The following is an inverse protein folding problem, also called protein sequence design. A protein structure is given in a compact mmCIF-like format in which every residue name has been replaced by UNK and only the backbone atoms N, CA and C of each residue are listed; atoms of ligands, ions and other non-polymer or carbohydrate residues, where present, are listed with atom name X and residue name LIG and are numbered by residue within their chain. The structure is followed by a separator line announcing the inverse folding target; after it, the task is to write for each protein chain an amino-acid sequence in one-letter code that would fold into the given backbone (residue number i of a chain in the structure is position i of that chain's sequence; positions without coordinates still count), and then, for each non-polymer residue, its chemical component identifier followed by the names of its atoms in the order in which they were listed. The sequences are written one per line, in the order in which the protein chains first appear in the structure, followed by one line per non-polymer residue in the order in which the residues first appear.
data_IF_649627757278
#
_entry.id   IF_649627757278
#
_cell.length_a   1.000
_cell.length_b   1.000
_cell.length_c   1.000
_cell.angle_alpha   90.00
_cell.angle_beta   90.00
_cell.angle_gamma   90.00
#
_symmetry.space_group_name_H-M   'P 1'
#
loop_
_entity.id
_entity.type
_entity.pdbx_description
1 polymer ?
#
# COMPACT_ATOMS: atom_id res chain seq x y z
N UNK A 1 17.62 9.43 23.96
CA UNK A 1 16.87 8.74 22.77
C UNK A 1 16.88 7.07 22.91
N UNK A 2 16.33 6.48 23.31
CA UNK A 2 16.71 4.69 23.44
C UNK A 2 16.48 4.28 22.17
N UNK A 3 17.13 3.85 21.30
CA UNK A 3 17.09 3.81 19.85
C UNK A 3 16.20 2.52 19.95
N UNK A 4 15.17 2.33 19.14
CA UNK A 4 14.28 1.25 19.03
C UNK A 4 14.55 0.47 17.93
N UNK A 5 14.38 -0.73 18.21
CA UNK A 5 14.81 -1.48 17.09
C UNK A 5 14.58 -1.57 15.88
N UNK A 6 13.50 -0.64 15.55
CA UNK A 6 13.14 -0.27 13.52
C UNK A 6 13.80 0.99 13.58
N UNK A 7 14.72 1.74 14.80
CA UNK A 7 15.91 3.34 13.75
C UNK A 7 16.97 2.92 12.94
N UNK A 8 17.39 1.38 13.03
CA UNK A 8 18.19 1.05 11.70
C UNK A 8 17.52 0.42 10.79
N UNK A 9 16.45 0.75 10.60
CA UNK A 9 15.40 0.02 8.95
C UNK A 9 15.16 1.19 8.51
N UNK A 10 14.33 0.75 6.98
CA UNK A 10 13.77 2.05 6.51
C UNK A 10 12.65 2.32 6.46
N UNK A 11 11.83 1.85 7.73
CA UNK A 11 10.73 2.88 8.13
C UNK A 11 10.69 3.84 8.55
N UNK A 12 10.63 4.89 7.44
CA UNK A 12 10.94 6.10 8.01
C UNK A 12 9.46 7.38 8.00
N UNK A 13 8.43 6.11 7.30
CA UNK A 13 7.12 6.69 7.53
C UNK A 13 6.24 6.69 8.90
N UNK A 14 5.27 8.01 9.34
CA UNK A 14 4.47 7.82 10.42
C UNK A 14 3.16 8.41 9.82
N UNK A 15 2.15 7.07 9.60
CA UNK A 15 0.52 7.36 8.88
C UNK A 15 -0.12 8.09 9.98
N UNK A 16 -0.66 8.81 9.58
CA UNK A 16 -1.83 9.67 9.95
C UNK A 16 -3.12 8.96 9.29
N UNK A 17 -4.17 7.36 9.48
CA UNK A 17 -4.86 6.69 8.54
C UNK A 17 -6.37 7.61 8.73
N UNK A 18 -7.34 7.25 8.34
CA UNK A 18 -8.84 8.37 8.69
C UNK A 18 -9.15 8.39 10.17
N UNK A 19 -9.67 9.49 10.18
CA UNK A 19 -10.03 10.29 11.84
C UNK A 19 -9.55 11.14 11.85
N UNK A 20 -8.57 11.53 11.47
CA UNK A 20 -7.67 13.01 11.81
C UNK A 20 -8.06 14.37 11.58
N UNK A 21 -9.13 14.03 10.32
CA UNK A 21 -9.48 15.17 9.59
C UNK A 21 -10.67 15.31 10.28
N UNK A 22 -11.29 17.21 10.08
CA UNK A 22 -12.66 17.59 10.66
C UNK A 22 -13.97 16.64 9.40
N UNK A 23 -14.69 15.84 9.99
CA UNK A 23 -15.07 15.09 8.25
C UNK A 23 -16.42 15.28 7.89
N UNK A 24 -16.87 16.85 8.08
CA UNK A 24 -18.06 17.39 7.40
C UNK A 24 -18.07 18.70 6.99
N UNK A 25 -16.40 19.20 7.08
CA UNK A 25 -16.67 20.72 6.07
C UNK A 25 -14.85 21.33 6.35
N UNK A 26 -14.48 21.96 5.34
CA UNK A 26 -13.39 21.98 5.34
C UNK A 26 -13.48 23.96 5.96
N UNK A 27 -12.32 24.78 5.80
CA UNK A 27 -12.12 26.16 5.94
C UNK A 27 -13.30 26.76 5.28
N UNK A 28 -12.97 28.28 6.12
CA UNK A 28 -13.07 29.31 4.79
C UNK A 28 -13.24 29.00 3.04
N UNK A 29 -11.95 28.33 2.95
CA UNK A 29 -12.23 28.26 1.58
C UNK A 29 -12.23 27.07 1.25
N UNK A 30 -12.46 25.85 2.11
CA UNK A 30 -13.13 24.75 1.59
C UNK A 30 -11.88 23.98 1.75
N UNK A 31 -10.86 24.34 2.06
CA UNK A 31 -10.00 23.52 2.31
C UNK A 31 -9.70 22.27 3.62
N UNK A 32 -9.39 21.15 3.28
CA UNK A 32 -8.99 19.96 4.48
C UNK A 32 -8.54 20.59 5.60
N UNK A 33 -9.04 20.15 6.93
CA UNK A 33 -8.50 21.07 8.15
C UNK A 33 -8.63 19.59 9.39
N UNK A 34 -7.49 19.41 9.93
CA UNK A 34 -7.45 18.92 10.81
C UNK A 34 -8.46 18.75 12.45
N UNK A 35 -9.01 17.84 13.01
CA UNK A 35 -9.82 17.76 14.56
C UNK A 35 -8.46 18.48 15.36
N UNK A 36 -8.93 19.40 15.88
CA UNK A 36 -8.52 20.58 16.68
C UNK A 36 -8.49 19.75 18.11
N UNK A 37 -9.31 19.13 18.53
CA UNK A 37 -9.99 18.45 19.69
C UNK A 37 -8.65 17.25 19.78
N UNK A 38 -7.96 16.32 18.60
CA UNK A 38 -7.36 15.60 19.02
C UNK A 38 -5.94 15.67 17.72
N UNK A 39 -5.91 16.55 16.90
CA UNK A 39 -4.21 16.80 16.50
C UNK A 39 -4.37 18.13 16.25
N UNK A 40 -2.58 18.42 16.11
CA UNK A 40 -1.68 19.54 15.90
C UNK A 40 -0.93 19.01 14.55
N UNK A 41 -1.48 19.29 13.74
CA UNK A 41 -0.87 18.56 12.54
C UNK A 41 0.93 19.51 12.34
N UNK A 42 0.69 20.25 11.96
CA UNK A 42 2.25 21.34 12.27
C UNK A 42 3.02 21.02 13.61
N UNK A 43 2.96 20.98 14.58
CA UNK A 43 3.19 20.84 15.79
C UNK A 43 3.46 18.83 15.69
N UNK A 44 2.76 18.35 15.35
CA UNK A 44 3.17 16.67 15.01
C UNK A 44 4.38 16.65 13.94
N UNK A 45 4.08 17.29 13.00
CA UNK A 45 5.04 17.35 11.34
C UNK A 45 6.26 17.85 12.12
N UNK A 46 6.40 18.47 12.46
CA UNK A 46 7.43 19.58 13.36
C UNK A 46 8.33 18.12 14.63
N UNK A 47 7.36 17.46 15.46
CA UNK A 47 8.15 16.30 16.39
C UNK A 47 8.61 14.95 15.50
N UNK A 48 7.73 14.61 14.23
CA UNK A 48 8.08 13.47 13.89
C UNK A 48 9.77 13.63 12.83
N UNK A 49 9.50 15.21 12.44
CA UNK A 49 10.67 15.41 11.60
C UNK A 49 11.85 15.45 12.54
N UNK A 50 11.65 16.17 14.02
CA UNK A 50 12.19 15.82 14.42
C UNK A 50 13.36 14.75 14.97
N UNK A 51 12.72 13.23 14.73
CA UNK A 51 13.33 12.09 15.21
C UNK A 51 13.60 11.63 13.90
N UNK A 52 13.54 12.32 12.65
CA UNK A 52 14.27 12.00 11.41
C UNK A 52 13.40 11.35 10.36
N UNK A 53 11.82 11.04 10.86
CA UNK A 53 10.99 10.35 10.53
C UNK A 53 10.62 11.20 9.37
N UNK A 54 9.12 11.02 8.68
CA UNK A 54 8.44 11.77 7.72
C UNK A 54 6.71 11.42 7.87
N UNK A 55 6.17 12.27 7.68
CA UNK A 55 4.85 12.32 8.00
C UNK A 55 4.05 12.38 6.96
N UNK A 56 2.66 11.14 6.65
CA UNK A 56 1.67 10.48 5.95
C UNK A 56 0.45 11.31 6.46
N UNK A 57 -0.60 11.68 5.29
CA UNK A 57 -1.99 11.86 6.01
C UNK A 57 -2.78 11.45 4.81
N UNK A 58 -3.90 10.67 5.39
CA UNK A 58 -5.16 9.78 5.00
C UNK A 58 -5.77 11.07 4.46
N UNK A 59 -6.52 11.25 2.82
CA UNK A 59 -7.61 11.62 2.38
C UNK A 59 -8.18 10.85 1.62
N UNK A 60 -9.67 11.81 1.60
CA UNK A 60 -10.73 11.10 0.60
C UNK A 60 -10.51 12.69 -0.51
N UNK A 61 -10.40 12.10 -1.60
CA UNK A 61 -10.76 12.71 -2.85
C UNK A 61 -12.31 13.84 -2.65
N UNK A 62 -11.64 14.87 -3.28
CA UNK A 62 -12.65 15.88 -3.48
C UNK A 62 -13.25 16.94 -2.33
N UNK A 63 -13.79 17.78 -2.63
CA UNK A 63 -13.67 19.07 -1.24
C UNK A 63 -15.12 18.45 -0.70
N UNK A 64 -15.88 18.68 0.06
CA UNK A 64 -17.14 18.47 1.30
C UNK A 64 -18.05 19.14 0.56
N UNK A 65 -19.73 18.51 -0.02
CA UNK A 65 -20.08 19.34 -0.07
C UNK A 65 -20.92 19.89 0.37
N UNK A 66 -20.57 20.44 2.11
CA UNK A 66 -20.60 21.32 2.72
C UNK A 66 -19.92 22.82 2.13
N UNK A 67 -19.15 22.18 1.37
CA UNK A 67 -18.23 23.42 1.27
C UNK A 67 -18.54 24.22 -0.47
N UNK A 68 -20.08 23.56 -0.76
CA UNK A 68 -20.08 24.20 -2.13
C UNK A 68 -20.76 25.54 -2.33
N UNK A 69 -20.09 26.35 -3.01
CA UNK A 69 -20.25 27.93 -2.89
C UNK A 69 -18.97 28.76 -2.44
N UNK A 70 -18.42 28.03 -1.09
CA UNK A 70 -17.46 28.93 -0.61
C UNK A 70 -16.38 29.06 -2.17
N UNK A 71 -16.00 30.23 -1.53
CA UNK A 71 -14.86 30.75 -2.30
C UNK A 71 -12.99 29.75 -2.22
N UNK A 72 -12.75 29.54 -3.30
CA UNK A 72 -11.21 28.84 -3.20
C UNK A 72 -10.38 29.73 -3.31
N UNK A 73 -9.12 29.95 -1.97
CA UNK A 73 -7.94 30.64 -2.10
C UNK A 73 -7.81 31.26 -2.99
N UNK A 74 -7.66 32.48 -2.85
CA UNK A 74 -7.17 33.50 -3.90
C UNK A 74 -7.19 33.60 -5.25
N UNK A 75 -8.80 33.18 -5.56
CA UNK A 75 -9.54 33.03 -6.54
C UNK A 75 -10.93 33.36 -6.46
N UNK A 76 -11.62 33.59 -7.42
CA UNK A 76 -13.15 34.53 -7.03
C UNK A 76 -14.18 33.24 -8.03
N UNK A 77 -13.64 31.74 -7.62
CA UNK A 77 -13.85 30.56 -8.45
C UNK A 77 -14.56 29.94 -6.86
N UNK A 78 -15.72 29.37 -7.33
CA UNK A 78 -16.82 28.71 -5.75
C UNK A 78 -16.28 27.13 -6.59
N UNK A 79 -16.30 26.74 -5.46
CA UNK A 79 -16.14 24.67 -5.39
C UNK A 79 -17.88 24.36 -5.51
N UNK A 80 -17.59 23.57 -6.32
CA UNK A 80 -19.11 23.03 -7.26
C UNK A 80 -19.43 23.80 -8.50
N UNK A 81 -18.90 24.89 -9.10
CA UNK A 81 -19.03 25.89 -10.11
C UNK A 81 -18.80 24.54 -10.80
N UNK A 82 -18.96 25.25 -12.56
CA UNK A 82 -18.13 23.94 -13.49
C UNK A 82 -16.59 24.42 -13.77
N UNK A 83 -15.80 23.58 -14.46
CA UNK A 83 -15.08 23.04 -14.56
C UNK A 83 -13.66 23.62 -14.42
N UNK A 84 -13.28 24.89 -14.53
CA UNK A 84 -11.83 26.01 -13.63
C UNK A 84 -11.53 25.47 -12.35
N UNK A 85 -12.62 24.70 -11.38
CA UNK A 85 -12.58 24.39 -10.06
C UNK A 85 -11.89 23.54 -9.72
N UNK A 86 -11.47 22.62 -10.41
CA UNK A 86 -10.08 21.43 -10.23
C UNK A 86 -8.88 21.93 -10.48
N UNK A 87 -8.67 23.13 -11.33
CA UNK A 87 -7.34 23.72 -11.40
C UNK A 87 -6.58 24.58 -9.94
N UNK A 88 -7.45 24.66 -9.27
CA UNK A 88 -7.39 25.96 -8.56
C UNK A 88 -7.63 26.05 -7.14
N UNK A 89 -8.73 24.49 -6.61
CA UNK A 89 -8.90 24.08 -5.24
C UNK A 89 -7.37 23.01 -4.86
N UNK A 90 -7.24 22.10 -5.71
CA UNK A 90 -5.49 21.26 -5.49
C UNK A 90 -4.93 21.59 -5.01
N UNK A 91 -4.44 22.58 -5.89
CA UNK A 91 -3.23 23.61 -5.46
C UNK A 91 -3.31 24.25 -3.70
N UNK A 92 -4.56 24.78 -3.70
CA UNK A 92 -4.53 25.15 -2.40
C UNK A 92 -4.82 24.66 -0.99
N UNK A 93 -5.37 23.16 -1.56
CA UNK A 93 -4.70 22.09 -0.38
C UNK A 93 -3.24 21.80 -0.11
N UNK A 94 -2.95 21.11 -1.55
CA UNK A 94 -1.72 20.69 -1.42
C UNK A 94 -0.55 21.71 -1.02
N UNK A 95 -1.13 23.04 -1.09
CA UNK A 95 0.19 23.74 -0.91
C UNK A 95 -0.01 23.71 0.80
N UNK A 96 -1.46 23.78 1.48
CA UNK A 96 -1.68 24.02 2.94
C UNK A 96 -1.13 22.38 3.87
N UNK A 97 -0.99 21.30 3.03
CA UNK A 97 -0.13 20.32 3.31
C UNK A 97 1.28 20.42 3.35
N UNK A 98 2.04 21.11 2.35
CA UNK A 98 3.38 21.21 2.20
C UNK A 98 3.80 22.18 2.99
N UNK A 99 3.34 23.31 3.55
CA UNK A 99 3.56 24.07 4.42
C UNK A 99 3.33 23.79 5.60
N UNK A 100 2.37 22.73 5.80
CA UNK A 100 2.16 21.84 6.85
C UNK A 100 3.64 20.72 7.37
N UNK A 101 4.36 20.68 6.29
CA UNK A 101 5.14 19.18 6.61
C UNK A 101 4.94 18.14 6.13
N UNK A 102 4.36 17.47 5.31
CA UNK A 102 3.44 16.42 4.84
C UNK A 102 4.08 16.30 4.02
N UNK A 103 5.15 14.76 3.71
CA UNK A 103 5.84 13.82 2.94
C UNK A 103 4.51 13.19 1.60
N UNK A 104 3.92 12.63 2.66
CA UNK A 104 2.97 11.38 1.77
C UNK A 104 1.76 12.10 1.85
N UNK A 105 1.04 11.75 0.71
CA UNK A 105 -0.48 11.82 0.95
C UNK A 105 -0.95 10.92 0.69
N UNK A 106 -1.73 10.04 0.88
CA UNK A 106 -2.81 8.58 0.88
C UNK A 106 -4.44 9.02 0.29
N UNK A 107 -4.55 8.66 -0.88
CA UNK A 107 -5.92 9.53 -1.23
C UNK A 107 -6.62 7.83 -1.46
N UNK A 108 -7.45 7.82 -0.77
CA UNK A 108 -8.48 6.54 -0.21
C UNK A 108 -9.93 7.00 -0.81
N UNK A 109 -10.97 6.05 -1.09
CA UNK A 109 -11.71 5.76 -2.13
C UNK A 109 -11.78 6.34 -3.87
N UNK A 110 -10.69 6.37 -4.05
CA UNK A 110 -10.33 6.64 -5.47
C UNK A 110 -11.12 5.56 -6.57
N UNK A 111 -11.80 5.81 -7.11
CA UNK A 111 -12.65 5.01 -8.00
C UNK A 111 -12.33 5.38 -9.48
N UNK A 112 -12.51 4.82 -10.89
CA UNK A 112 -13.16 3.49 -10.76
C UNK A 112 -12.66 2.40 -9.53
N UNK A 113 -13.03 1.64 -9.26
CA UNK A 113 -12.64 0.62 -8.58
C UNK A 113 -13.68 0.30 -7.38
N UNK A 114 -13.33 0.94 -6.49
CA UNK A 114 -13.53 1.33 -4.82
C UNK A 114 -14.87 0.98 -4.77
N UNK A 115 -15.07 0.37 -3.93
CA UNK A 115 -16.52 0.09 -3.53
C UNK A 115 -16.99 1.21 -2.62
N UNK A 116 -18.36 1.71 -2.43
CA UNK A 116 -18.97 2.89 -2.15
C UNK A 116 -18.42 2.59 -0.25
N UNK A 117 -18.84 1.55 -0.01
CA UNK A 117 -18.76 1.45 1.88
C UNK A 117 -19.89 2.43 2.21
N UNK A 118 -20.81 2.46 1.58
CA UNK A 118 -22.05 3.71 1.88
C UNK A 118 -21.75 5.15 1.62
N UNK A 119 -20.40 5.61 1.42
CA UNK A 119 -20.25 6.73 1.19
C UNK A 119 -20.98 7.16 -0.57
N UNK A 120 -21.07 8.32 -0.81
CA UNK A 120 -21.40 9.30 -1.83
C UNK A 120 -20.19 9.19 -3.09
N UNK A 121 -19.28 8.20 -3.42
CA UNK A 121 -18.49 8.59 -4.36
C UNK A 121 -18.90 8.74 -5.64
N UNK A 122 -18.47 9.61 -6.41
CA UNK A 122 -18.66 9.76 -7.91
C UNK A 122 -17.90 8.68 -8.49
N UNK A 123 -18.46 8.16 -9.67
CA UNK A 123 -18.24 6.96 -10.27
C UNK A 123 -16.55 6.99 -11.14
N UNK A 124 -15.97 7.79 -11.21
CA UNK A 124 -14.58 8.34 -11.68
C UNK A 124 -13.95 9.77 -10.52
N UNK A 125 -12.85 9.26 -9.77
CA UNK A 125 -11.93 10.04 -9.77
C UNK A 125 -10.52 10.22 -10.10
N UNK A 126 -10.68 9.59 -11.16
CA UNK A 126 -9.05 9.73 -12.15
C UNK A 126 -8.74 11.15 -12.30
N UNK A 127 -9.76 11.87 -12.44
CA UNK A 127 -8.97 13.46 -12.50
C UNK A 127 -8.61 13.79 -11.55
N UNK A 128 -9.14 13.21 -10.52
CA UNK A 128 -8.39 13.84 -8.67
C UNK A 128 -7.17 13.62 -8.52
N UNK A 129 -6.79 12.53 -9.09
CA UNK A 129 -5.67 11.91 -8.70
C UNK A 129 -4.23 12.92 -9.94
N UNK A 130 -4.93 13.08 -11.24
CA UNK A 130 -4.00 13.90 -12.09
C UNK A 130 -4.16 15.69 -11.44
N UNK A 131 -5.15 15.61 -10.62
CA UNK A 131 -5.11 17.35 -10.11
C UNK A 131 -4.01 17.50 -8.79
N UNK A 132 -3.87 15.90 -7.75
CA UNK A 132 -3.14 15.69 -6.87
C UNK A 132 -1.66 15.91 -7.43
N UNK A 133 -1.76 15.42 -8.38
CA UNK A 133 -0.28 14.95 -8.98
C UNK A 133 0.59 15.67 -9.41
N UNK A 134 -0.54 17.26 -9.99
CA UNK A 134 -0.03 18.34 -10.69
C UNK A 134 -0.02 19.54 -9.52
N UNK A 135 -0.48 19.19 -8.95
CA UNK A 135 -0.68 20.51 -7.31
C UNK A 135 0.57 19.90 -6.36
N UNK A 136 1.02 19.00 -6.62
CA UNK A 136 2.14 18.28 -5.80
C UNK A 136 3.45 18.68 -6.56
N UNK A 137 3.69 18.66 -7.71
CA UNK A 137 4.55 19.15 -8.32
C UNK A 137 4.71 20.93 -8.61
N UNK A 138 4.03 21.81 -8.11
CA UNK A 138 3.75 22.68 -8.21
C UNK A 138 4.03 23.41 -6.47
N UNK A 139 3.84 22.77 -6.10
CA UNK A 139 3.99 22.79 -4.53
C UNK A 139 5.29 23.40 -3.69
N UNK A 140 6.48 22.76 -4.58
CA UNK A 140 7.90 22.84 -4.58
C UNK A 140 8.18 22.03 -3.33
N UNK A 141 7.30 21.73 -2.54
CA UNK A 141 7.96 20.46 -1.38
C UNK A 141 7.98 19.33 -2.39
N UNK A 142 8.59 17.94 -2.40
CA UNK A 142 8.29 16.75 -2.40
C UNK A 142 7.62 16.20 -1.89
N UNK A 143 6.34 15.32 -1.99
CA UNK A 143 5.20 14.54 -1.32
C UNK A 143 4.94 13.72 -2.23
N UNK A 144 5.53 12.28 -1.64
CA UNK A 144 4.65 11.48 -2.19
C UNK A 144 3.09 10.91 -2.40
N UNK A 145 2.74 10.63 -3.40
CA UNK A 145 1.40 10.08 -3.50
C UNK A 145 0.90 8.66 -3.68
N UNK A 146 0.00 8.37 -2.89
CA UNK A 146 -0.23 6.79 -2.93
C UNK A 146 -1.93 7.00 -2.80
N UNK A 147 -2.39 5.62 -3.94
CA UNK A 147 -3.75 5.81 -4.32
C UNK A 147 -4.62 4.42 -3.69
N UNK A 148 -5.64 4.24 -3.06
CA UNK A 148 -6.08 2.92 -2.45
C UNK A 148 -7.65 3.13 -3.18
N UNK A 149 -8.51 2.31 -2.61
CA UNK A 149 -9.05 1.17 -1.85
C UNK A 149 -8.68 -0.26 -2.87
N UNK A 150 -9.47 -0.14 -4.19
CA UNK A 150 -9.28 -1.14 -4.99
C UNK A 150 -9.74 -1.07 -6.14
N UNK A 151 -8.57 -0.23 -6.92
CA UNK A 151 -8.60 0.40 -8.00
C UNK A 151 -8.98 -0.55 -9.11
N UNK A 152 -9.49 0.12 -10.13
CA UNK A 152 -9.75 -0.48 -11.56
C UNK A 152 -8.21 -0.71 -12.24
N UNK A 153 -8.44 -2.02 -12.61
CA UNK A 153 -6.88 -2.77 -13.10
C UNK A 153 -7.09 -3.09 -14.74
N UNK A 154 -8.30 -1.98 -15.22
CA UNK A 154 -7.95 -2.28 -16.79
C UNK A 154 -6.82 -1.09 -17.49
N UNK A 155 -6.54 -1.22 -18.34
CA UNK A 155 -5.52 -0.37 -19.02
C UNK A 155 -5.71 1.01 -19.21
N UNK A 156 -7.00 1.14 -19.65
CA UNK A 156 -7.67 2.94 -19.20
C UNK A 156 -6.93 3.28 -18.26
N UNK A 157 -7.51 2.52 -17.29
CA UNK A 157 -7.07 3.58 -15.93
C UNK A 157 -6.09 3.15 -15.25
N UNK A 158 -5.47 1.75 -15.60
CA UNK A 158 -3.82 1.93 -15.27
C UNK A 158 -2.83 2.66 -15.48
N UNK A 159 -3.06 2.96 -16.81
CA UNK A 159 -1.94 4.02 -17.10
C UNK A 159 -2.32 5.46 -16.31
N UNK A 160 -3.40 5.87 -16.04
CA UNK A 160 -3.33 6.50 -15.44
C UNK A 160 -2.85 6.66 -14.27
N UNK A 161 -2.76 5.71 -13.42
CA UNK A 161 -2.26 5.43 -12.03
C UNK A 161 -0.81 5.48 -12.19
N UNK A 162 -0.57 4.38 -12.89
CA UNK A 162 1.11 4.61 -12.91
C UNK A 162 1.74 5.97 -13.70
N UNK A 163 0.99 6.43 -14.26
CA UNK A 163 1.77 7.92 -14.74
C UNK A 163 1.30 8.87 -13.91
N UNK A 164 0.66 8.71 -12.22
CA UNK A 164 0.18 10.15 -11.76
C UNK A 164 0.25 9.85 -10.63
N UNK A 165 0.68 8.32 -9.89
CA UNK A 165 0.55 8.25 -8.42
C UNK A 165 2.23 7.46 -8.13
N UNK A 166 2.61 7.55 -7.01
CA UNK A 166 3.73 6.52 -6.78
C UNK A 166 3.32 4.88 -6.46
N UNK A 167 2.58 4.94 -5.59
CA UNK A 167 1.64 3.40 -5.15
C UNK A 167 0.07 3.67 -5.39
N UNK A 168 -0.17 2.13 -5.63
CA UNK A 168 -1.33 1.84 -5.65
C UNK A 168 -2.07 0.38 -5.33
N UNK A 169 -2.50 0.58 -4.36
CA UNK A 169 -3.49 -0.63 -4.05
C UNK A 169 -4.26 -1.25 -4.52
N UNK A 170 -4.04 -2.60 -4.57
CA UNK A 170 -4.13 -3.71 -5.86
C UNK A 170 -5.70 -4.45 -5.64
N UNK A 171 -5.69 -4.32 -4.13
CA UNK A 171 -7.32 -4.91 -3.34
C UNK A 171 -7.62 -4.22 -2.15
N UNK A 172 -8.82 -4.33 -1.81
CA UNK A 172 -9.99 -3.44 -0.62
C UNK A 172 -9.05 -4.29 1.03
N UNK A 173 -9.17 -3.12 2.08
CA UNK A 173 -8.72 -3.93 3.15
C UNK A 173 -8.96 -5.00 3.54
N UNK A 174 -7.42 -5.10 3.93
CA UNK A 174 -7.10 -6.28 4.80
C UNK A 174 -7.89 -6.57 6.27
N UNK A 175 -8.09 -5.37 6.84
CA UNK A 175 -8.07 -5.46 8.27
C UNK A 175 -9.40 -5.60 8.94
N UNK A 176 -9.61 -6.63 9.39
CA UNK A 176 -10.79 -7.52 10.27
C UNK A 176 -11.41 -6.60 10.96
N UNK A 177 -12.13 -4.92 10.52
CA UNK A 177 -12.71 -4.48 11.16
C UNK A 177 -14.10 -4.83 11.89
N UNK A 178 -13.98 -4.47 13.22
CA UNK A 178 -15.01 -5.12 14.35
C UNK A 178 -14.75 -6.45 15.28
N UNK A 179 -13.72 -7.40 14.83
CA UNK A 179 -13.03 -7.93 15.17
C UNK A 179 -11.84 -8.06 16.62
N UNK A 180 -12.01 -8.90 17.12
CA UNK A 180 -10.70 -8.73 18.25
C UNK A 180 -9.20 -8.66 17.41
N UNK A 181 -8.95 -9.57 16.39
CA UNK A 181 -7.67 -9.95 15.86
C UNK A 181 -7.64 -8.57 14.62
N UNK A 182 -6.51 -8.29 14.03
CA UNK A 182 -6.12 -7.01 13.23
C UNK A 182 -6.55 -7.95 12.04
N UNK A 183 -6.22 -9.19 11.57
CA UNK A 183 -6.69 -9.34 10.77
C UNK A 183 -6.97 -10.88 10.05
N UNK A 184 -7.71 -11.57 9.10
CA UNK A 184 -7.98 -12.96 8.96
C UNK A 184 -7.17 -13.53 7.96
N UNK A 185 -7.08 -14.74 7.94
CA UNK A 185 -6.08 -15.75 6.85
C UNK A 185 -7.11 -15.46 5.48
N UNK A 186 -8.24 -15.44 5.53
CA UNK A 186 -8.74 -15.39 4.18
C UNK A 186 -8.54 -14.23 3.55
N UNK A 187 -8.23 -12.69 4.29
CA UNK A 187 -8.32 -11.77 3.56
C UNK A 187 -7.03 -11.78 2.91
N UNK A 188 -6.05 -12.16 3.60
CA UNK A 188 -4.59 -12.28 2.94
C UNK A 188 -4.75 -12.70 2.12
N UNK A 189 -5.47 -14.26 1.85
CA UNK A 189 -5.60 -15.17 0.63
C UNK A 189 -5.75 -14.20 -0.25
N UNK A 190 -7.11 -13.41 -0.49
CA UNK A 190 -7.80 -12.49 -1.33
C UNK A 190 -6.58 -11.76 -1.93
N UNK A 191 -6.38 -10.60 -1.10
CA UNK A 191 -5.39 -9.96 -1.53
C UNK A 191 -3.72 -10.01 -2.45
N UNK A 192 -3.17 -11.16 -1.97
CA UNK A 192 -2.29 -12.48 -2.19
C UNK A 192 -2.83 -12.75 -3.74
N UNK A 193 -4.26 -13.37 -3.94
CA UNK A 193 -4.61 -13.43 -5.69
C UNK A 193 -4.74 -11.99 -6.48
N UNK A 194 -5.17 -11.65 -5.33
CA UNK A 194 -5.74 -9.82 -5.94
C UNK A 194 -4.25 -9.47 -6.72
N UNK A 195 -3.51 -9.45 -6.06
CA UNK A 195 -1.98 -8.91 -7.19
C UNK A 195 -1.13 -9.98 -7.86
N UNK A 196 -1.44 -11.05 -7.43
CA UNK A 196 -1.18 -12.24 -8.28
C UNK A 196 -1.18 -12.09 -10.25
N UNK A 197 -3.09 -11.91 -10.03
CA UNK A 197 -3.44 -11.79 -11.03
C UNK A 197 -3.23 -10.36 -12.13
N UNK A 198 -3.28 -9.27 -11.42
CA UNK A 198 -3.24 -8.02 -11.98
C UNK A 198 -1.25 -7.87 -11.84
N UNK A 199 -0.88 -7.92 -11.32
CA UNK A 199 0.33 -6.76 -11.44
C UNK A 199 1.78 -7.99 -12.06
N UNK A 200 1.40 -9.49 -11.71
CA UNK A 200 2.37 -10.38 -12.34
C UNK A 200 1.87 -11.04 -13.61
N UNK A 201 0.65 -11.27 -13.80
CA UNK A 201 0.04 -11.68 -14.81
C UNK A 201 -0.33 -10.79 -16.28
N UNK A 202 -1.28 -9.74 -15.82
CA UNK A 202 -2.30 -9.00 -16.49
C UNK A 202 -0.76 -7.90 -17.29
N UNK A 203 -0.18 -7.54 -16.21
CA UNK A 203 0.78 -6.59 -16.91
C UNK A 203 2.42 -7.21 -17.61
N UNK A 204 3.02 -8.08 -16.84
CA UNK A 204 4.35 -8.98 -16.74
C UNK A 204 5.28 -8.09 -17.45
N UNK A 205 5.55 -6.92 -16.65
CA UNK A 205 6.56 -5.74 -17.42
C UNK A 205 7.06 -5.13 -15.88
N UNK A 206 7.87 -4.36 -16.13
CA UNK A 206 8.68 -3.75 -14.85
C UNK A 206 7.44 -2.28 -14.76
N UNK A 207 7.09 -1.80 -14.07
CA UNK A 207 6.02 -0.77 -13.69
C UNK A 207 6.61 0.32 -12.67
N UNK A 208 5.99 1.51 -13.23
CA UNK A 208 6.79 2.76 -12.50
C UNK A 208 5.68 3.07 -11.49
N UNK A 209 4.83 2.14 -10.95
CA UNK A 209 3.84 2.73 -9.68
C UNK A 209 4.86 1.20 -8.91
N UNK A 210 4.53 1.61 -7.48
CA UNK A 210 4.83 0.72 -6.33
C UNK A 210 3.02 0.00 -6.07
N UNK A 211 3.30 -1.65 -6.04
CA UNK A 211 2.38 -2.45 -5.55
C UNK A 211 1.77 -1.63 -3.77
N UNK A 212 0.54 -1.43 -3.97
CA UNK A 212 0.30 -2.08 -2.30
C UNK A 212 -0.65 -2.51 -1.84
N UNK A 213 -0.45 -3.40 -1.15
CA UNK A 213 -0.89 -4.83 -0.70
C UNK A 213 -1.47 -5.09 0.73
N UNK A 214 -1.82 -3.41 0.94
CA UNK A 214 -2.35 -2.77 2.66
C UNK A 214 -1.31 -3.52 3.70
N UNK A 215 -1.60 -2.94 4.75
CA UNK A 215 -0.86 -3.12 5.99
C UNK A 215 -0.19 -4.20 6.36
N UNK A 216 0.96 -4.48 6.54
CA UNK A 216 1.73 -5.48 7.31
C UNK A 216 1.17 -5.90 8.70
N UNK A 217 0.63 -6.85 8.97
CA UNK A 217 0.49 -7.18 10.40
C UNK A 217 1.29 -7.98 11.01
N UNK A 218 2.48 -8.23 10.95
CA UNK A 218 3.32 -9.04 11.04
C UNK A 218 3.87 -8.76 12.41
N UNK A 219 3.89 -7.83 13.41
CA UNK A 219 4.61 -7.72 14.10
C UNK A 219 4.02 -8.17 15.89
N UNK A 220 3.24 -8.84 15.52
CA UNK A 220 2.04 -8.76 16.94
C UNK A 220 1.96 -10.44 17.28
N UNK A 221 1.94 -10.82 17.95
CA UNK A 221 1.61 -12.16 17.97
C UNK A 221 -0.22 -12.82 17.60
N UNK A 222 0.22 -14.03 17.75
CA UNK A 222 -1.48 -14.42 17.18
C UNK A 222 -2.75 -14.36 17.97
N UNK A 223 -2.68 -13.74 18.75
CA UNK A 223 -4.12 -13.33 19.46
C UNK A 223 -4.44 -11.70 19.41
N UNK A 224 -3.46 -11.39 18.81
CA UNK A 224 -3.26 -9.80 18.55
C UNK A 224 -3.88 -9.52 17.27
N UNK A 225 -2.78 -10.24 16.13
CA UNK A 225 -2.76 -10.42 14.77
C UNK A 225 -3.85 -10.89 14.06
N UNK A 226 -4.14 -12.00 14.75
CA UNK A 226 -5.03 -13.17 13.90
C UNK A 226 -4.54 -14.25 13.43
N UNK A 227 -3.50 -14.23 13.14
CA UNK A 227 -2.56 -14.98 12.50
C UNK A 227 -1.40 -16.07 13.44
N UNK A 228 -1.09 -16.88 12.49
CA UNK A 228 -0.12 -18.12 13.51
C UNK A 228 0.92 -17.67 12.59
N UNK A 229 2.50 -18.16 13.14
CA UNK A 229 3.70 -17.74 13.22
C UNK A 229 3.31 -18.15 11.04
N UNK A 230 3.30 -19.30 10.47
CA UNK A 230 3.66 -19.80 9.21
C UNK A 230 2.66 -18.23 8.25
N UNK A 231 1.38 -18.26 8.84
CA UNK A 231 0.67 -16.66 8.48
C UNK A 231 1.51 -15.56 8.01
N UNK A 232 1.84 -15.39 9.21
CA UNK A 232 2.57 -14.55 9.37
C UNK A 232 4.17 -14.00 8.79
N UNK A 233 5.08 -15.33 8.71
CA UNK A 233 5.97 -14.93 7.48
C UNK A 233 5.61 -15.49 6.23
N UNK A 234 4.42 -15.81 5.75
CA UNK A 234 3.70 -16.31 4.59
C UNK A 234 3.30 -14.28 4.16
N UNK A 235 2.65 -13.36 4.46
CA UNK A 235 2.50 -12.28 4.52
C UNK A 235 4.07 -11.53 4.07
N UNK A 236 5.17 -11.78 5.26
CA UNK A 236 6.17 -11.19 4.72
C UNK A 236 6.47 -10.84 3.46
N UNK A 237 6.73 -12.28 3.27
CA UNK A 237 7.30 -13.28 2.18
C UNK A 237 6.53 -12.55 0.88
N UNK A 238 5.56 -12.55 0.94
CA UNK A 238 3.94 -11.98 -0.44
C UNK A 238 4.74 -10.61 -0.51
N UNK A 239 4.85 -9.78 0.52
CA UNK A 239 4.85 -8.30 0.45
C UNK A 239 6.18 -8.06 0.15
N UNK A 240 7.37 -8.72 0.23
CA UNK A 240 8.54 -8.41 -0.09
C UNK A 240 8.74 -8.95 -1.77
N UNK A 241 8.17 -9.82 -2.16
CA UNK A 241 7.81 -11.08 -3.40
C UNK A 241 7.42 -10.04 -4.22
N UNK A 242 6.38 -9.31 -4.02
CA UNK A 242 5.68 -8.00 -4.96
C UNK A 242 6.10 -6.89 -5.02
N UNK A 243 7.63 -6.67 -4.28
CA UNK A 243 8.16 -5.05 -3.43
C UNK A 243 6.46 -4.30 -3.24
N UNK A 244 5.68 -5.00 -2.60
CA UNK A 244 4.86 -3.61 -2.17
C UNK A 244 5.58 -2.99 -1.31
N UNK A 245 4.74 -2.00 -1.01
CA UNK A 245 4.68 -1.33 -0.10
C UNK A 245 4.91 -1.83 1.60
N UNK A 246 5.79 -1.43 2.69
CA UNK A 246 5.84 -1.98 3.48
C UNK A 246 5.56 -1.13 4.97
N UNK A 247 4.45 -1.19 4.57
CA UNK A 247 3.51 -0.34 5.87
C UNK A 247 2.89 -0.54 6.89
N UNK A 248 3.88 -0.90 7.81
CA UNK A 248 3.53 -1.88 9.50
C UNK A 248 2.16 -1.16 10.30
N UNK A 249 0.96 -2.06 9.96
CA UNK A 249 -0.10 -1.95 10.30
C UNK A 249 -0.21 -2.26 12.01
N UNK A 250 0.92 -3.02 12.49
CA UNK A 250 0.70 -3.66 13.86
C UNK A 250 0.91 -2.78 15.13
N UNK A 251 0.76 -3.20 16.37
CA UNK A 251 1.21 -1.92 17.33
C UNK A 251 2.24 -2.52 17.88
N UNK A 252 2.92 -1.42 17.53
CA UNK A 252 4.52 -1.16 17.94
C UNK A 252 5.09 -1.08 19.01
N UNK A 253 4.09 -1.25 20.42
CA UNK A 253 4.25 -1.35 21.64
C UNK A 253 4.20 -2.77 22.02
N UNK A 254 3.56 -3.45 20.85
CA UNK A 254 3.52 -4.96 21.62
C UNK A 254 4.05 -5.86 20.49
N UNK A 255 5.06 -5.71 20.22
CA UNK A 255 6.12 -6.35 18.92
C UNK A 255 6.53 -7.54 19.65
N UNK A 256 6.59 -8.99 19.30
CA UNK A 256 6.78 -9.77 19.86
C UNK A 256 8.07 -10.53 19.07
N UNK A 257 8.51 -11.07 19.64
CA UNK A 257 10.39 -12.07 19.06
C UNK A 257 10.18 -12.03 17.13
N UNK A 258 9.07 -12.66 17.14
CA UNK A 258 9.03 -12.72 15.38
C UNK A 258 8.81 -11.67 14.82
N UNK A 259 7.76 -11.03 15.06
CA UNK A 259 7.64 -9.27 14.53
C UNK A 259 9.22 -8.44 14.55
N UNK A 260 9.98 -8.65 15.57
CA UNK A 260 10.93 -8.07 15.67
C UNK A 260 11.70 -8.13 14.79
N UNK A 261 11.83 -9.62 14.70
CA UNK A 261 12.43 -10.36 13.70
C UNK A 261 12.31 -10.15 12.09
N UNK A 262 11.30 -10.00 11.86
CA UNK A 262 10.91 -9.89 10.54
C UNK A 262 10.75 -8.49 10.27
N UNK A 263 10.57 -7.59 10.72
CA UNK A 263 11.13 -6.16 10.66
C UNK A 263 11.94 -5.71 10.45
N UNK A 264 12.77 -6.26 11.51
CA UNK A 264 14.21 -5.57 11.27
C UNK A 264 14.93 -6.22 10.40
N UNK A 265 14.76 -7.59 10.04
CA UNK A 265 15.81 -7.99 8.88
C UNK A 265 15.05 -7.64 7.50
N UNK A 266 14.12 -6.71 7.44
CA UNK A 266 13.85 -6.01 6.21
C UNK A 266 15.05 -5.83 5.55
N UNK A 267 15.99 -4.98 5.95
CA UNK A 267 17.23 -4.71 5.87
C UNK A 267 17.66 -5.71 5.23
N UNK A 268 17.73 -6.57 5.31
CA UNK A 268 18.64 -7.58 4.52
C UNK A 268 17.96 -8.12 3.33
N UNK A 269 16.63 -7.69 3.29
CA UNK A 269 15.60 -8.30 2.14
C UNK A 269 15.28 -7.16 1.48
N UNK A 270 15.77 -5.68 1.61
CA UNK A 270 16.07 -4.74 0.85
C UNK A 270 16.93 -4.65 -0.82
N UNK A 271 17.65 -5.51 -0.51
CA UNK A 271 18.24 -5.54 -1.65
C UNK A 271 16.91 -6.45 -2.88
N UNK A 272 15.98 -5.40 -3.42
CA UNK A 272 15.30 -5.87 -4.28
C UNK A 272 15.97 -5.11 -5.26
N UNK A 273 15.36 -5.96 -6.89
CA UNK A 273 15.99 -5.70 -8.43
C UNK A 273 14.88 -6.19 -8.73
N UNK A 274 14.00 -5.29 -9.31
CA UNK A 274 13.08 -6.27 -9.95
C UNK A 274 13.32 -6.06 -11.52
N UNK A 275 13.83 -7.35 -11.74
CA UNK A 275 14.25 -7.60 -13.17
C UNK A 275 14.58 -6.77 -14.17
N UNK A 276 14.65 -7.38 -15.91
CA UNK A 276 16.04 -7.52 -16.15
C UNK A 276 17.05 -6.02 -16.57
N UNK A 277 17.49 -5.50 -15.27
CA UNK A 277 18.97 -5.02 -16.46
C UNK A 277 19.57 -6.28 -16.66
N UNK A 278 20.85 -6.37 -17.32
CA UNK A 278 21.18 -7.54 -17.60
C UNK A 278 22.08 -8.80 -16.67
N UNK A 279 21.69 -7.91 -15.47
CA UNK A 279 22.74 -8.86 -14.69
C UNK A 279 22.26 -9.11 -12.91
N UNK A 280 20.90 -8.97 -13.08
CA UNK A 280 19.71 -9.21 -11.82
C UNK A 280 19.30 -10.17 -11.26
N UNK A 281 19.42 -11.01 -10.37
CA UNK A 281 18.44 -12.27 -9.48
C UNK A 281 17.24 -12.13 -9.45
N UNK A 282 16.13 -12.79 -9.49
CA UNK A 282 14.69 -13.30 -9.25
C UNK A 282 14.58 -13.89 -8.28
N UNK A 283 13.06 -13.01 -8.09
CA UNK A 283 12.20 -13.74 -6.52
C UNK A 283 11.83 -14.98 -7.15
N UNK A 284 11.99 -16.18 -6.64
CA UNK A 284 10.18 -17.07 -6.31
C UNK A 284 10.05 -16.92 -4.69
N UNK A 285 9.02 -17.01 -4.65
CA UNK A 285 7.48 -17.36 -3.31
C UNK A 285 6.99 -18.80 -3.76
N UNK A 286 7.43 -19.58 -3.00
CA UNK A 286 6.67 -20.70 -3.47
C UNK A 286 5.45 -21.09 -1.42
N UNK A 287 4.60 -21.15 -1.80
CA UNK A 287 3.64 -21.23 -0.80
C UNK A 287 2.32 -22.10 -0.70
N UNK A 288 2.29 -22.93 0.47
CA UNK A 288 0.65 -23.48 0.35
C UNK A 288 -0.27 -22.87 1.00
N UNK A 289 -1.58 -22.55 0.50
CA UNK A 289 -2.20 -21.29 1.44
C UNK A 289 -3.15 -22.11 2.32
N UNK A 290 -3.03 -23.45 2.19
CA UNK A 290 -4.38 -24.57 2.66
C UNK A 290 -5.18 -24.48 1.74
N UNK A 291 -6.36 -24.79 2.29
CA UNK A 291 -7.58 -24.44 1.38
C UNK A 291 -8.39 -22.90 1.14
N UNK A 292 -8.97 -23.32 0.28
CA UNK A 292 -9.62 -21.81 -0.16
C UNK A 292 -10.38 -21.11 1.03
N UNK A 293 -10.25 -20.10 1.55
CA UNK A 293 -11.31 -19.87 2.52
C UNK A 293 -12.66 -19.03 2.14
N UNK A 294 -12.79 -19.00 0.53
CA UNK A 294 -13.80 -18.49 0.53
C UNK A 294 -13.60 -16.98 -0.42
N UNK A 295 -12.39 -16.56 -0.24
CA UNK A 295 -12.09 -14.99 -0.45
C UNK A 295 -11.44 -14.46 -1.42
N UNK A 296 -10.07 -16.08 -1.82
CA UNK A 296 -9.36 -16.03 -2.58
C UNK A 296 -9.56 -16.19 -4.37
N UNK A 297 -10.28 -17.19 -4.45
CA UNK A 297 -10.80 -17.67 -5.84
C UNK A 297 -10.29 -18.15 -6.35
N UNK A 298 -9.06 -18.89 -6.42
CA UNK A 298 -8.55 -20.24 -6.40
C UNK A 298 -9.03 -21.37 -6.39
N UNK A 299 -10.36 -21.84 -5.25
CA UNK A 299 -11.35 -22.49 -5.35
C UNK A 299 -10.73 -23.81 -4.69
N UNK A 300 -9.19 -23.72 -4.31
CA UNK A 300 -8.45 -25.42 -3.66
C UNK A 300 -9.42 -25.43 -2.59
N UNK A 301 -9.23 -27.37 -2.31
CA UNK A 301 -9.91 -27.45 -1.40
C UNK A 301 -8.86 -28.40 -0.76
N UNK A 302 -7.76 -28.11 -0.97
CA UNK A 302 -6.16 -28.94 -0.60
C UNK A 302 -6.33 -29.05 0.85
N UNK A 303 -5.82 -30.13 2.03
CA UNK A 303 -5.63 -29.54 3.05
C UNK A 303 -4.52 -30.64 3.24
N UNK A 304 -3.73 -30.20 4.45
CA UNK A 304 -1.93 -30.35 5.17
C UNK A 304 -0.90 -30.40 4.13
N UNK A 305 0.03 -30.98 4.38
CA UNK A 305 1.14 -30.94 3.43
C UNK A 305 1.29 -31.28 2.22
N UNK A 306 1.60 -30.16 1.65
CA UNK A 306 1.77 -29.99 0.24
C UNK A 306 2.98 -30.25 -0.31
N UNK A 307 3.57 -30.82 -1.52
CA UNK A 307 4.88 -30.66 -2.24
C UNK A 307 4.80 -29.64 -3.57
N UNK A 308 5.00 -28.28 -3.49
CA UNK A 308 4.80 -27.11 -4.31
C UNK A 308 6.41 -27.42 -5.10
N UNK A 309 5.78 -27.47 -6.52
CA UNK A 309 7.09 -26.93 -7.34
C UNK A 309 7.05 -26.00 -8.27
N UNK A 310 7.80 -25.34 -8.28
CA UNK A 310 7.95 -24.63 -9.65
C UNK A 310 9.04 -24.76 -10.59
N UNK A 311 8.72 -24.85 -11.77
CA UNK A 311 9.91 -25.22 -13.05
C UNK A 311 10.48 -23.74 -13.60
N UNK A 312 11.66 -24.26 -14.75
CA UNK A 312 12.21 -23.51 -14.91
C UNK A 312 11.29 -23.03 -15.99
N UNK A 313 9.93 -23.44 -16.58
CA UNK A 313 9.54 -23.23 -17.82
C UNK A 313 8.02 -21.93 -16.83
N UNK A 314 8.43 -22.02 -15.99
CA UNK A 314 6.83 -21.64 -15.03
C UNK A 314 7.81 -20.05 -14.43
N UNK A 315 9.24 -20.16 -14.90
CA UNK A 315 9.86 -18.95 -14.46
C UNK A 315 9.81 -17.99 -15.75
N UNK A 316 9.48 -18.13 -16.97
CA UNK A 316 9.87 -17.89 -18.26
C UNK A 316 11.69 -16.93 -18.24
N UNK A 317 12.57 -17.97 -17.64
CA UNK A 317 14.18 -17.24 -17.39
C UNK A 317 14.26 -18.21 -18.72
N UNK A 318 14.31 -17.55 -19.75
CA UNK A 318 15.05 -17.76 -21.37
C UNK A 318 16.44 -17.16 -21.50
N UNK A 319 17.51 -17.65 -21.24
CA UNK A 319 18.56 -17.43 -22.20
C UNK A 319 19.90 -16.99 -20.81
N UNK A 320 19.47 -16.81 -19.91
CA UNK A 320 20.72 -16.73 -18.35
C UNK A 320 20.79 -17.95 -18.14
N UNK A 321 21.92 -18.46 -17.97
CA UNK A 321 22.12 -19.76 -16.81
C UNK A 321 21.74 -19.20 -15.77
N UNK A 322 20.73 -19.30 -15.21
CA UNK A 322 20.56 -19.61 -13.73
C UNK A 322 20.64 -20.42 -12.22
N UNK A 323 21.89 -20.86 -11.68
CA UNK A 323 21.66 -22.08 -10.94
C UNK A 323 20.47 -22.10 -10.80
N UNK A 324 19.08 -22.30 -11.47
CA UNK A 324 18.55 -23.63 -10.73
C UNK A 324 18.64 -25.02 -10.91
N UNK A 325 18.07 -25.75 -10.23
CA UNK A 325 18.06 -27.47 -10.25
C UNK A 325 17.48 -27.66 -12.22
N UNK A 326 17.98 -28.42 -13.41
CA UNK A 326 17.99 -28.05 -14.45
C UNK A 326 16.66 -28.82 -14.62
N UNK A 327 15.67 -28.91 -13.99
CA UNK A 327 14.49 -29.44 -13.60
C UNK A 327 13.57 -28.58 -12.80
N UNK A 328 14.10 -27.39 -12.54
CA UNK A 328 13.10 -26.81 -10.99
C UNK A 328 13.56 -27.30 -9.43
N UNK A 329 12.58 -26.53 -9.03
CA UNK A 329 12.55 -27.24 -7.13
C UNK A 329 11.26 -27.40 -6.78
N UNK A 330 11.49 -28.02 -6.04
CA UNK A 330 10.08 -29.40 -5.18
C UNK A 330 10.80 -28.75 -3.57
N UNK A 331 9.68 -27.99 -2.46
CA UNK A 331 9.78 -28.42 -1.56
C UNK A 331 7.94 -28.89 -0.78
N UNK A 332 7.98 -29.69 -0.10
CA UNK A 332 6.90 -29.41 1.28
C UNK A 332 6.78 -28.93 2.14
N UNK A 333 5.62 -28.17 2.17
CA UNK A 333 5.49 -27.32 3.27
C UNK A 333 4.10 -27.58 3.67
N UNK A 334 4.05 -27.54 5.15
CA UNK A 334 2.52 -27.70 5.80
C UNK A 334 1.70 -25.98 4.81
N UNK A 335 0.60 -25.99 5.80
CA UNK A 335 -0.39 -25.30 5.88
C UNK A 335 -0.15 -24.27 6.03
N UNK A 336 -0.57 -22.90 5.27
CA UNK A 336 -0.04 -21.62 5.02
C UNK A 336 1.94 -21.13 5.12
N UNK A 337 2.60 -22.09 4.96
CA UNK A 337 3.46 -22.27 5.14
C UNK A 337 4.21 -21.79 4.08
N UNK A 338 5.53 -21.16 3.79
CA UNK A 338 5.99 -20.44 2.60
C UNK A 338 7.20 -20.58 2.41
N UNK A 339 8.56 -20.70 0.92
CA UNK A 339 9.47 -20.28 1.14
C UNK A 339 10.13 -19.65 0.19
N UNK A 340 10.63 -18.11 0.40
CA UNK A 340 11.44 -17.07 -0.56
C UNK A 340 12.77 -17.60 -0.92
N UNK A 341 13.06 -17.78 -2.47
CA UNK A 341 14.08 -18.25 -3.14
C UNK A 341 14.62 -17.17 -3.63
N UNK A 342 15.67 -16.68 -3.58
CA UNK A 342 16.61 -15.91 -4.91
C UNK A 342 17.65 -16.42 -6.05
N UNK A 343 16.99 -16.21 -7.14
CA UNK A 343 17.64 -17.28 -8.10
C UNK A 343 18.74 -16.44 -8.91
N UNK A 344 19.91 -16.87 -8.72
CA UNK A 344 21.12 -15.60 -9.56
C UNK A 344 21.76 -16.74 -10.50
N UNK A 345 21.97 -15.68 -11.28
CA UNK A 345 22.96 -15.84 -12.88
C UNK A 345 23.60 -16.32 -12.31
N UNK A 346 24.34 -17.94 -13.15
CA UNK A 346 25.33 -18.84 -12.67
C UNK A 346 26.83 -18.42 -13.27
#
# INVERSE_FOLDING_TARGET
MSQTPLDESDYVHCSLDSGWSVGANGDDFGRIIYDTNNFDIPSLAYHVHDEGLLLVVYLVPGAFIADEGKTILDTNIMIGSIEPVVQQWHPSVVDQFASGGVDLIKLDFVTPGSHTNNANLPANLSGEVIAYHNAIAQSGRSIRLDISWKLDRSQAFFDIWESSADSMQSDQDIYNAGECTFVAWDFLQRAIENYLFTMVIQYNRMLAIYLDMDSLFVGNEADFSGMTVAERQTMMRHWVGAAANLIVGSDLTHLDALGLDVLTRADQIQAWDAGPDSSVYAVAVLANYGPDQGQGGFGTVFEGAQTVTVSSDDLDITGTDLRSPSEGFSIELEEAESVLYRLTPA
#
